data_IF_825745126226
#
_entry.id   IF_825745126226
#
_cell.length_a   1.000
_cell.length_b   1.000
_cell.length_c   1.000
_cell.angle_alpha   90.00
_cell.angle_beta   90.00
_cell.angle_gamma   90.00
#
_symmetry.space_group_name_H-M   'P 1'
#
loop_
_entity.id
_entity.type
_entity.pdbx_description
1 polymer ?
#
# COMPACT_ATOMS: atom_id res chain seq x y z
N UNK A 1 9.81 -27.94 19.15
CA UNK A 1 10.20 -28.38 17.72
C UNK A 1 10.23 -26.81 16.78
N UNK A 2 11.38 -26.95 16.53
CA UNK A 2 11.88 -25.72 15.88
C UNK A 2 10.44 -25.70 14.64
N UNK A 3 9.65 -24.40 14.86
CA UNK A 3 8.78 -24.13 13.44
C UNK A 3 9.79 -23.84 12.12
N UNK A 4 9.40 -25.01 11.44
CA UNK A 4 10.41 -24.23 9.90
C UNK A 4 10.63 -23.04 9.46
N UNK A 5 11.43 -22.68 9.83
CA UNK A 5 11.62 -21.09 9.10
C UNK A 5 11.23 -21.07 7.48
N UNK A 6 10.03 -20.42 6.94
CA UNK A 6 9.57 -20.09 5.99
C UNK A 6 10.04 -19.33 5.16
N UNK A 7 11.22 -19.57 3.85
CA UNK A 7 11.55 -19.14 3.61
C UNK A 7 10.91 -17.63 2.70
N UNK A 8 11.21 -16.71 2.65
CA UNK A 8 10.59 -15.49 2.15
C UNK A 8 9.97 -15.31 0.55
N UNK A 9 10.73 -16.26 0.25
CA UNK A 9 10.01 -16.89 -1.10
C UNK A 9 9.14 -17.64 -1.40
N UNK A 10 9.09 -19.03 -0.61
CA UNK A 10 7.57 -19.58 -0.06
C UNK A 10 6.41 -18.68 0.35
N UNK A 11 6.52 -17.67 0.69
CA UNK A 11 5.41 -17.09 1.71
C UNK A 11 5.24 -15.69 0.30
N UNK A 12 6.12 -15.30 -0.40
CA UNK A 12 5.75 -14.62 -1.67
C UNK A 12 4.83 -15.57 -3.04
N UNK A 13 5.59 -16.93 -2.98
CA UNK A 13 4.60 -18.05 -3.57
C UNK A 13 3.15 -18.38 -3.33
N UNK A 14 2.79 -18.06 -2.07
CA UNK A 14 1.76 -18.02 -1.22
C UNK A 14 0.51 -17.33 -1.72
N UNK A 15 1.32 -16.00 -1.56
CA UNK A 15 0.62 -14.62 -1.90
C UNK A 15 0.51 -14.42 -3.72
N UNK A 16 1.40 -14.67 -4.09
CA UNK A 16 1.31 -14.99 -5.98
C UNK A 16 0.36 -15.50 -6.10
N UNK A 17 -0.07 -17.32 -5.71
CA UNK A 17 -0.41 -17.73 -6.41
C UNK A 17 -2.19 -17.81 -5.54
N UNK A 18 -1.87 -16.76 -4.31
CA UNK A 18 -3.75 -16.36 -4.14
C UNK A 18 -3.67 -15.17 -4.87
N UNK A 19 -3.05 -14.38 -5.55
CA UNK A 19 -3.15 -13.12 -6.13
C UNK A 19 -4.07 -13.94 -7.84
N UNK A 20 -3.27 -14.60 -8.20
CA UNK A 20 -3.09 -15.46 -9.56
C UNK A 20 -4.29 -15.57 -9.52
N UNK A 21 -5.29 -17.12 -8.58
CA UNK A 21 -6.53 -17.00 -8.51
C UNK A 21 -7.37 -16.39 -8.74
N UNK A 22 -7.47 -14.65 -8.00
CA UNK A 22 -8.08 -14.00 -7.60
C UNK A 22 -8.10 -12.95 -9.36
N UNK A 23 -6.33 -13.41 -9.81
CA UNK A 23 -7.15 -12.64 -11.33
C UNK A 23 -7.57 -13.35 -11.91
N UNK A 24 -7.53 -14.61 -12.00
CA UNK A 24 -8.25 -15.54 -12.91
C UNK A 24 -9.90 -15.44 -12.68
N UNK A 25 -10.69 -15.70 -11.27
CA UNK A 25 -11.84 -15.27 -10.74
C UNK A 25 -12.43 -14.24 -10.86
N UNK A 26 -11.57 -12.97 -11.28
CA UNK A 26 -12.16 -11.36 -11.17
C UNK A 26 -11.72 -11.32 -12.70
N UNK A 27 -11.84 -11.96 -13.59
CA UNK A 27 -11.48 -11.74 -15.20
C UNK A 27 -10.77 -10.81 -15.20
N UNK A 28 -9.15 -11.43 -14.55
CA UNK A 28 -8.02 -10.17 -14.79
C UNK A 28 -8.14 -8.60 -13.83
N UNK A 29 -9.15 -9.19 -13.06
CA UNK A 29 -9.07 -8.26 -11.96
C UNK A 29 -9.97 -6.88 -12.63
N UNK A 30 -10.79 -7.32 -13.52
CA UNK A 30 -12.07 -6.37 -14.65
C UNK A 30 -13.22 -6.35 -13.10
N UNK A 31 -13.79 -7.60 -12.72
CA UNK A 31 -14.89 -7.60 -11.40
C UNK A 31 -14.38 -7.11 -10.23
N UNK A 32 -15.28 -6.43 -10.01
CA UNK A 32 -15.40 -5.89 -8.29
C UNK A 32 -15.72 -7.30 -6.75
N UNK A 33 -16.49 -7.68 -7.25
CA UNK A 33 -16.93 -8.80 -7.03
C UNK A 33 -16.81 -10.27 -7.39
N UNK A 34 -16.83 -11.17 -6.07
CA UNK A 34 -16.96 -11.07 -4.84
C UNK A 34 -15.83 -9.65 -4.26
N UNK A 35 -16.07 -9.28 -2.72
CA UNK A 35 -15.43 -8.05 -2.28
C UNK A 35 -14.07 -8.75 -1.98
N UNK A 36 -14.72 -9.89 -0.96
CA UNK A 36 -13.84 -10.82 -0.23
C UNK A 36 -12.80 -11.36 -1.19
N UNK A 37 -12.89 -11.67 -2.58
CA UNK A 37 -11.46 -12.40 -3.39
C UNK A 37 -10.22 -10.81 -3.46
N UNK A 38 -10.85 -9.85 -3.69
CA UNK A 38 -10.04 -8.98 -3.68
C UNK A 38 -9.40 -8.75 -2.34
N UNK A 39 -9.59 -8.92 -0.97
CA UNK A 39 -8.89 -8.98 -0.21
C UNK A 39 -7.96 -10.14 0.30
N UNK A 40 -8.28 -11.07 0.03
CA UNK A 40 -7.79 -12.55 0.02
C UNK A 40 -6.09 -12.27 0.00
N UNK A 41 -5.34 -12.09 -0.61
CA UNK A 41 -4.57 -12.20 -1.11
C UNK A 41 -3.33 -11.30 0.27
N UNK A 42 -3.98 -9.92 0.48
CA UNK A 42 -3.82 -9.37 1.36
C UNK A 42 -4.18 -9.88 2.91
N UNK A 43 -5.01 -10.21 2.99
CA UNK A 43 -5.29 -11.13 3.89
C UNK A 43 -4.35 -12.20 4.33
N UNK A 44 -4.05 -12.91 3.25
CA UNK A 44 -2.83 -13.78 3.42
C UNK A 44 -1.54 -13.52 3.84
N UNK A 45 -1.33 -12.19 3.21
CA UNK A 45 0.02 -11.52 3.29
C UNK A 45 0.43 -11.27 4.98
N UNK A 46 -0.83 -10.33 5.43
CA UNK A 46 -0.99 -10.12 6.87
C UNK A 46 -0.70 -11.48 7.91
N UNK A 47 -1.37 -12.90 7.78
CA UNK A 47 -0.76 -13.65 8.22
C UNK A 47 0.50 -14.35 8.15
N UNK A 48 1.15 -14.35 6.77
CA UNK A 48 1.95 -14.86 6.50
C UNK A 48 3.72 -14.00 7.44
N UNK A 49 2.87 -12.68 7.60
CA UNK A 49 4.01 -11.17 7.79
C UNK A 49 3.89 -12.28 9.34
N UNK A 50 2.98 -12.59 10.30
CA UNK A 50 3.00 -13.21 11.07
C UNK A 50 3.71 -14.15 11.78
N UNK A 51 4.20 -15.28 10.64
CA UNK A 51 4.85 -16.35 10.93
C UNK A 51 6.45 -15.79 10.51
N UNK A 52 6.51 -14.18 10.16
CA UNK A 52 7.96 -14.77 10.11
C UNK A 52 8.73 -14.36 11.30
N UNK A 53 10.49 -14.46 11.10
CA UNK A 53 10.90 -13.85 11.70
C UNK A 53 11.05 -12.45 12.74
N UNK A 54 11.07 -11.77 11.81
CA UNK A 54 11.03 -9.82 12.08
C UNK A 54 11.07 -10.30 13.72
N UNK A 55 11.74 -8.78 14.43
CA UNK A 55 11.39 -8.47 15.82
C UNK A 55 9.79 -8.29 16.03
N UNK A 56 9.57 -8.73 16.84
CA UNK A 56 7.61 -8.68 17.57
C UNK A 56 7.11 -7.54 17.04
N UNK A 57 7.63 -6.21 17.13
CA UNK A 57 6.94 -4.72 16.89
C UNK A 57 7.11 -4.26 15.37
N UNK A 58 7.54 -4.76 14.65
CA UNK A 58 8.04 -4.46 13.12
C UNK A 58 6.87 -5.43 12.88
N UNK A 59 7.29 -6.94 12.66
CA UNK A 59 6.13 -7.84 12.36
C UNK A 59 4.40 -7.67 12.66
N UNK A 60 4.33 -7.23 13.91
CA UNK A 60 2.95 -6.72 14.45
C UNK A 60 2.46 -5.28 13.44
N UNK A 61 3.24 -4.34 13.53
CA UNK A 61 2.98 -3.01 12.87
C UNK A 61 2.82 -3.59 11.29
N UNK A 62 4.01 -4.74 10.61
CA UNK A 62 3.34 -4.62 9.45
C UNK A 62 2.10 -5.57 9.04
N UNK A 63 2.07 -6.35 9.78
CA UNK A 63 1.02 -7.11 9.66
C UNK A 63 -0.33 -6.50 9.89
N UNK A 64 -0.52 -5.59 10.89
CA UNK A 64 -1.77 -5.07 11.39
C UNK A 64 -1.85 -3.95 9.87
N UNK A 65 -0.68 -3.39 9.12
CA UNK A 65 -0.85 -2.36 7.90
C UNK A 65 -1.72 -3.41 7.06
N UNK A 66 -0.84 -4.79 6.79
CA UNK A 66 -1.67 -5.53 5.84
C UNK A 66 -3.34 -6.15 6.01
N UNK A 67 -3.76 -5.82 7.27
CA UNK A 67 -4.95 -6.76 7.94
C UNK A 67 -5.81 -5.15 7.34
N UNK A 68 -5.55 -3.93 8.07
CA UNK A 68 -5.86 -2.64 7.67
C UNK A 68 -6.22 -2.21 6.13
N UNK A 69 -5.44 -3.00 5.51
CA UNK A 69 -5.27 -2.52 3.76
C UNK A 69 -6.27 -3.57 2.94
N UNK A 70 -6.17 -4.88 3.94
CA UNK A 70 -7.35 -5.81 3.30
C UNK A 70 -9.01 -5.49 3.91
N UNK A 71 -8.78 -5.17 4.92
CA UNK A 71 -10.22 -4.10 5.17
C UNK A 71 -10.50 -3.42 4.38
N UNK A 72 -9.78 -2.61 4.20
CA UNK A 72 -9.80 -1.51 3.54
C UNK A 72 -10.78 -1.69 2.01
N UNK A 73 -10.17 -2.31 1.51
CA UNK A 73 -10.32 -3.39 0.31
C UNK A 73 -11.71 -4.10 -0.02
N UNK A 74 -11.98 -4.86 0.85
CA UNK A 74 -13.53 -5.56 1.36
C UNK A 74 -14.22 -4.10 1.87
N UNK A 75 -14.38 -3.09 1.95
CA UNK A 75 -15.29 -2.31 2.43
C UNK A 75 -15.67 -1.67 1.08
N UNK A 76 -14.67 -1.27 0.54
CA UNK A 76 -14.42 -0.32 -0.85
C UNK A 76 -15.43 -1.05 -2.11
N UNK A 77 -14.67 -2.58 -1.94
CA UNK A 77 -15.61 -3.44 -2.83
C UNK A 77 -17.34 -4.10 -2.57
N UNK A 78 -17.58 -4.05 -1.50
CA UNK A 78 -18.77 -4.27 -0.83
C UNK A 78 -20.49 -3.06 -1.21
N UNK A 79 -19.41 -2.52 -1.66
CA UNK A 79 -20.63 -1.04 -1.84
C UNK A 79 -22.15 -1.15 -1.44
N UNK A 80 -21.76 -0.97 -0.16
CA UNK A 80 -22.69 -1.47 0.88
C UNK A 80 -23.54 0.34 1.88
N UNK A 81 -22.18 0.90 1.66
CA UNK A 81 -23.16 2.66 2.26
C UNK A 81 -21.69 3.30 1.96
N UNK A 82 -22.03 4.57 2.01
CA UNK A 82 -21.22 5.92 2.38
C UNK A 82 -20.22 5.59 3.82
N UNK A 83 -21.10 5.84 4.82
CA UNK A 83 -20.25 4.87 6.18
C UNK A 83 -19.16 4.39 5.74
N UNK A 84 -19.69 2.86 4.71
CA UNK A 84 -18.28 1.66 4.68
C UNK A 84 -17.37 2.52 4.00
N UNK A 85 -17.81 3.21 3.10
CA UNK A 85 -16.78 3.67 2.12
C UNK A 85 -15.74 4.85 2.88
N UNK A 86 -16.10 5.75 3.53
CA UNK A 86 -15.22 6.53 4.08
C UNK A 86 -14.89 5.67 5.31
N UNK A 87 -15.02 4.45 5.77
CA UNK A 87 -14.35 4.01 6.92
C UNK A 87 -12.85 3.31 5.94
N UNK A 88 -13.32 2.69 4.74
CA UNK A 88 -12.59 2.14 3.72
C UNK A 88 -11.57 3.08 3.50
N UNK A 89 -11.58 3.97 2.92
CA UNK A 89 -10.65 5.71 2.48
C UNK A 89 -9.97 5.94 3.82
N UNK A 90 -10.48 6.10 4.54
CA UNK A 90 -9.54 6.15 6.23
C UNK A 90 -8.47 5.08 6.80
N UNK A 91 -9.07 3.64 6.62
CA UNK A 91 -8.07 2.32 6.65
C UNK A 91 -6.84 2.33 6.08
N UNK A 92 -7.04 3.10 4.52
CA UNK A 92 -5.90 3.61 3.60
C UNK A 92 -4.90 4.04 4.21
N UNK A 93 -5.49 5.11 4.31
CA UNK A 93 -4.33 6.15 5.30
C UNK A 93 -3.79 5.43 6.86
N UNK A 94 -4.77 4.82 7.01
CA UNK A 94 -4.20 4.19 9.04
C UNK A 94 -3.35 3.56 8.24
N UNK A 95 -3.08 2.50 7.65
CA UNK A 95 -2.37 1.35 6.76
C UNK A 95 -1.50 1.85 6.49
N UNK A 96 -1.53 3.09 5.77
CA UNK A 96 -0.04 3.71 5.57
C UNK A 96 0.87 4.01 6.48
N UNK A 97 0.32 4.65 7.22
CA UNK A 97 1.16 5.33 8.46
C UNK A 97 1.29 4.16 9.75
N UNK A 98 0.44 3.46 9.70
CA UNK A 98 0.93 1.84 10.62
C UNK A 98 2.06 1.20 9.96
N UNK A 99 2.18 1.16 8.46
CA UNK A 99 2.98 0.49 7.70
C UNK A 99 4.76 1.31 7.68
N UNK A 100 4.55 2.90 8.16
CA UNK A 100 5.39 3.75 8.20
C UNK A 100 5.94 3.76 9.51
N UNK A 101 5.36 3.59 10.28
CA UNK A 101 5.83 3.16 11.90
C UNK A 101 6.34 1.70 12.12
N UNK A 102 6.26 0.74 11.21
CA UNK A 102 6.82 -0.29 11.26
C UNK A 102 8.19 -0.22 10.52
N UNK A 103 8.70 0.77 10.27
CA UNK A 103 9.88 1.29 9.66
C UNK A 103 10.79 1.90 10.50
N UNK A 104 9.87 3.04 10.54
CA UNK A 104 10.70 4.86 11.18
C UNK A 104 11.68 4.28 11.64
N UNK A 105 12.07 3.42 12.38
CA UNK A 105 13.64 3.48 13.27
C UNK A 105 14.68 3.46 12.32
N UNK A 106 14.44 3.16 11.13
CA UNK A 106 15.44 3.46 10.13
C UNK A 106 15.62 4.95 9.49
N UNK A 107 14.63 5.45 9.82
CA UNK A 107 14.86 6.72 9.25
C UNK A 107 15.58 7.85 10.39
N UNK A 108 16.73 7.76 9.48
CA UNK A 108 17.98 9.20 10.35
C UNK A 108 17.64 10.73 10.58
N UNK A 109 17.15 10.64 8.64
CA UNK A 109 17.24 12.48 8.40
C UNK A 109 16.04 11.88 7.15
N UNK A 110 15.12 13.09 7.35
CA UNK A 110 14.38 13.17 6.25
C UNK A 110 14.38 14.10 4.75
N UNK A 111 14.61 13.50 4.00
CA UNK A 111 14.95 14.22 2.44
C UNK A 111 13.64 15.33 2.35
N UNK A 112 14.43 16.38 2.06
CA UNK A 112 13.77 17.68 2.15
C UNK A 112 13.16 17.67 0.73
N UNK A 113 14.05 17.23 -0.49
CA UNK A 113 13.81 16.85 -2.17
C UNK A 113 12.39 16.11 -2.26
N UNK A 114 12.45 15.07 -1.49
CA UNK A 114 11.70 14.33 -1.98
C UNK A 114 10.33 14.85 -1.04
N UNK A 115 10.39 15.50 -0.41
CA UNK A 115 9.30 16.37 0.59
C UNK A 115 8.90 16.90 -0.37
N UNK A 116 9.36 17.94 -1.12
CA UNK A 116 9.01 19.11 -1.89
C UNK A 116 8.42 18.34 -3.16
N UNK A 117 9.06 17.34 -3.75
CA UNK A 117 8.57 16.52 -5.17
C UNK A 117 7.02 15.96 -4.74
N UNK A 118 7.04 15.33 -3.43
CA UNK A 118 5.93 14.54 -2.79
C UNK A 118 4.55 15.80 -2.50
N UNK A 119 5.05 17.06 -2.36
CA UNK A 119 3.79 18.21 -2.14
C UNK A 119 3.76 18.74 -2.84
N UNK A 120 4.80 18.55 -4.33
CA UNK A 120 4.06 18.94 -5.64
C UNK A 120 3.22 17.74 -6.29
N UNK A 121 3.85 16.71 -6.29
CA UNK A 121 2.62 15.86 -6.50
C UNK A 121 1.19 16.14 -6.14
N UNK A 122 1.10 16.14 -4.95
CA UNK A 122 0.07 16.16 -4.03
C UNK A 122 -0.79 17.77 -4.14
N UNK A 123 -0.43 18.72 -4.59
CA UNK A 123 -0.92 19.90 -5.12
C UNK A 123 -0.91 19.10 -6.63
N UNK A 124 -0.80 18.53 -7.90
CA UNK A 124 -1.16 18.33 -9.15
C UNK A 124 -2.55 17.37 -8.89
N UNK A 125 -2.47 16.40 -7.94
CA UNK A 125 -3.34 15.28 -7.74
C UNK A 125 -4.44 16.07 -7.19
N UNK A 126 -4.56 17.22 -6.31
CA UNK A 126 -5.14 18.18 -5.87
C UNK A 126 -6.13 18.66 -6.76
N UNK A 127 -5.09 19.67 -7.47
CA UNK A 127 -5.97 20.78 -8.46
C UNK A 127 -6.43 19.76 -9.65
N UNK A 128 -6.08 18.78 -9.93
CA UNK A 128 -6.64 17.87 -11.63
C UNK A 128 -7.82 17.00 -11.19
N UNK A 129 -7.68 16.23 -9.62
CA UNK A 129 -8.89 15.66 -9.31
C UNK A 129 -9.77 16.37 -8.69
N UNK A 130 -9.18 17.24 -8.19
CA UNK A 130 -10.57 17.72 -7.07
C UNK A 130 -10.83 19.42 -6.82
N UNK A 131 -10.09 20.18 -7.41
CA UNK A 131 -10.68 21.56 -7.75
C UNK A 131 -11.85 22.01 -7.65
N UNK A 132 -12.53 21.50 -8.79
CA UNK A 132 -14.11 21.71 -8.78
C UNK A 132 -15.01 21.16 -8.03
N UNK A 133 -14.48 19.84 -7.41
CA UNK A 133 -15.29 18.78 -6.55
C UNK A 133 -15.17 19.65 -5.07
N UNK A 134 -14.10 20.12 -4.54
CA UNK A 134 -14.12 21.08 -3.30
C UNK A 134 -15.50 21.48 -2.48
N UNK A 135 -15.79 22.57 -3.53
CA UNK A 135 -17.30 22.92 -3.43
C UNK A 135 -18.65 22.06 -3.14
N UNK A 136 -18.75 20.77 -3.77
CA UNK A 136 -19.71 19.79 -3.89
C UNK A 136 -19.83 19.19 -2.97
N UNK A 137 -18.25 18.33 -2.46
CA UNK A 137 -18.05 17.19 -1.86
C UNK A 137 -17.20 17.17 -0.92
N UNK A 138 -16.45 18.69 -0.24
CA UNK A 138 -15.27 18.87 0.80
C UNK A 138 -14.98 17.39 1.76
N UNK A 139 -16.02 16.89 2.22
CA UNK A 139 -15.32 15.35 2.84
C UNK A 139 -14.26 14.80 2.16
N UNK A 140 -15.31 14.32 1.20
CA UNK A 140 -14.88 13.05 0.22
C UNK A 140 -13.48 13.71 -0.21
N UNK A 141 -13.00 14.69 -0.59
CA UNK A 141 -11.98 15.21 -0.87
C UNK A 141 -11.10 15.49 -0.23
N UNK A 142 -11.00 16.25 0.91
CA UNK A 142 -10.36 15.73 2.73
C UNK A 142 -9.50 14.14 2.35
N UNK A 143 -10.92 13.37 2.66
CA UNK A 143 -10.88 12.12 2.81
C UNK A 143 -9.21 11.32 1.78
N UNK A 144 -9.34 11.69 0.59
CA UNK A 144 -8.82 11.27 -0.73
C UNK A 144 -7.70 11.75 -0.72
N UNK A 145 -7.62 13.06 -0.28
CA UNK A 145 -6.16 13.77 -0.05
C UNK A 145 -5.58 13.37 1.01
N UNK A 146 -5.97 12.60 2.09
CA UNK A 146 -5.69 12.26 3.24
C UNK A 146 -4.93 11.01 3.10
N UNK A 147 -5.69 10.05 1.99
CA UNK A 147 -5.18 8.86 1.14
C UNK A 147 -4.04 9.48 0.64
N UNK A 148 -3.66 9.99 -0.52
CA UNK A 148 -2.62 10.45 -1.30
C UNK A 148 -1.28 11.10 -0.26
N UNK A 149 -1.63 11.61 0.69
CA UNK A 149 -0.81 12.48 1.45
C UNK A 149 -0.34 10.78 2.32
N UNK A 150 -0.78 10.55 3.06
CA UNK A 150 -0.06 9.03 3.92
C UNK A 150 0.61 8.27 2.84
N UNK A 151 0.14 7.90 1.57
CA UNK A 151 0.96 7.50 0.57
C UNK A 151 2.69 7.81 0.61
N UNK A 152 1.76 9.32 -0.24
CA UNK A 152 3.43 10.23 0.25
C UNK A 152 4.53 10.28 1.31
N UNK A 153 3.64 10.12 2.57
CA UNK A 153 4.59 9.81 3.75
C UNK A 153 5.53 8.58 3.48
N UNK A 154 4.59 7.22 2.81
CA UNK A 154 5.42 6.29 2.79
C UNK A 154 6.41 6.12 2.04
N UNK A 155 6.46 7.28 0.65
CA UNK A 155 7.36 7.06 0.15
C UNK A 155 8.64 8.19 0.69
N UNK A 156 8.31 9.02 0.79
CA UNK A 156 9.53 10.27 1.59
C UNK A 156 10.02 9.36 2.66
N UNK A 157 9.38 8.69 3.10
CA UNK A 157 10.16 7.57 4.73
C UNK A 157 10.98 7.11 3.71
N UNK A 158 10.35 5.87 2.70
CA UNK A 158 11.00 4.75 2.25
C UNK A 158 12.27 5.31 1.39
N UNK A 159 12.29 6.81 0.93
CA UNK A 159 13.12 7.47 0.27
C UNK A 159 14.38 7.79 0.60
N UNK A 160 13.91 8.28 2.25
CA UNK A 160 14.76 8.68 2.89
C UNK A 160 15.43 7.79 3.29
N UNK A 161 15.36 6.93 4.00
CA UNK A 161 16.29 5.54 3.75
C UNK A 161 16.95 4.89 2.73
N UNK A 162 16.58 5.21 1.84
CA UNK A 162 17.28 4.88 0.28
C UNK A 162 18.47 6.05 0.21
N UNK A 163 18.39 7.24 0.98
CA UNK A 163 19.49 8.03 0.48
C UNK A 163 20.67 8.37 1.73
N UNK A 164 19.37 7.93 2.71
CA UNK A 164 20.46 8.40 4.39
C UNK A 164 20.86 7.09 5.26
N UNK A 165 20.45 5.84 4.77
CA UNK A 165 20.27 5.11 5.77
C UNK A 165 21.90 4.32 5.99
N UNK A 166 22.00 2.96 6.84
CA UNK A 166 22.73 2.09 6.84
C UNK A 166 23.63 1.92 5.71
N UNK A 167 24.40 2.32 4.97
CA UNK A 167 25.58 1.90 4.10
C UNK A 167 26.37 0.49 4.03
N UNK A 168 26.21 0.19 5.11
CA UNK A 168 27.50 -0.94 5.44
C UNK A 168 26.82 -2.46 5.15
N UNK A 169 25.68 -2.78 5.08
CA UNK A 169 24.68 -3.90 4.99
C UNK A 169 24.48 -3.81 3.18
N UNK A 170 24.98 -4.77 2.56
CA UNK A 170 24.06 -4.73 1.27
C UNK A 170 22.92 -5.37 1.10
N UNK A 171 22.64 -6.33 2.10
CA UNK A 171 21.05 -7.02 1.79
C UNK A 171 20.29 -5.68 2.94
N UNK A 172 20.42 -4.99 4.05
CA UNK A 172 19.57 -3.94 3.84
C UNK A 172 19.53 -2.74 3.06
N UNK A 173 20.68 -2.22 1.97
CA UNK A 173 20.24 -1.42 0.95
C UNK A 173 19.55 -2.06 -0.07
N UNK A 174 19.92 -3.42 -0.58
CA UNK A 174 18.46 -3.67 -1.19
C UNK A 174 16.92 -3.61 -0.70
N UNK A 175 17.11 -3.93 0.66
CA UNK A 175 15.48 -3.87 1.17
C UNK A 175 14.99 -2.45 0.78
N UNK A 176 15.77 -1.46 1.70
CA UNK A 176 15.56 -0.31 1.32
C UNK A 176 14.70 0.36 -0.37
N UNK A 177 15.74 0.26 -1.36
CA UNK A 177 15.31 -0.13 -2.48
C UNK A 177 13.76 -0.28 -2.78
N UNK A 178 13.73 -1.52 -2.37
CA UNK A 178 12.73 -2.77 -2.79
C UNK A 178 11.60 -2.30 -1.87
N UNK A 179 11.76 -1.35 -0.68
CA UNK A 179 10.47 -0.52 -0.10
C UNK A 179 10.11 0.63 -0.69
N UNK A 180 10.95 1.62 -1.66
CA UNK A 180 10.98 2.65 -2.26
C UNK A 180 9.72 2.08 -3.13
N UNK A 181 10.30 1.34 -4.14
CA UNK A 181 9.70 0.56 -5.59
C UNK A 181 8.08 0.42 -4.84
N UNK A 182 8.20 -0.08 -3.87
CA UNK A 182 6.63 -1.21 -3.36
C UNK A 182 5.85 0.33 -2.82
N UNK A 183 6.13 1.38 -2.39
CA UNK A 183 5.54 2.73 -2.24
C UNK A 183 5.16 3.52 -3.09
N UNK A 184 5.98 3.01 -4.00
CA UNK A 184 5.66 4.14 -5.39
C UNK A 184 4.74 3.10 -6.58
N UNK A 185 4.66 2.20 -6.30
CA UNK A 185 3.72 1.28 -6.38
C UNK A 185 2.82 1.47 -5.74
N UNK A 186 2.70 1.56 -4.37
CA UNK A 186 1.36 1.45 -3.42
C UNK A 186 0.93 2.93 -4.07
N UNK A 187 1.59 3.97 -4.09
CA UNK A 187 0.78 5.22 -4.20
C UNK A 187 0.39 5.70 -5.60
N UNK A 188 0.76 4.99 -7.15
CA UNK A 188 0.44 4.94 -8.54
C UNK A 188 -0.21 4.46 -8.13
N UNK A 189 -0.79 2.98 -8.03
CA UNK A 189 -2.77 2.55 -7.48
C UNK A 189 -3.63 3.15 -7.19
N UNK A 190 -3.17 3.92 -6.04
CA UNK A 190 -3.77 4.93 -5.07
C UNK A 190 -4.37 5.90 -5.73
N UNK A 191 -3.58 6.31 -6.45
CA UNK A 191 -3.56 7.78 -7.50
C UNK A 191 -4.02 7.30 -9.14
N UNK A 192 -3.87 6.38 -9.25
CA UNK A 192 -4.15 5.89 -10.81
C UNK A 192 -6.42 5.87 -10.52
N UNK A 193 -6.56 4.95 -8.98
CA UNK A 193 -7.42 5.23 -8.46
C UNK A 193 -8.56 6.16 -8.34
N UNK A 194 -8.15 7.28 -7.66
CA UNK A 194 -8.31 8.55 -7.85
C UNK A 194 -9.12 8.92 -9.04
N UNK A 195 -7.68 8.81 -9.76
CA UNK A 195 -7.95 9.24 -10.98
C UNK A 195 -9.04 8.79 -11.64
N UNK A 196 -9.49 7.82 -11.99
CA UNK A 196 -11.08 6.00 -12.65
C UNK A 196 -12.03 7.02 -11.84
N UNK A 197 -11.86 7.23 -10.67
CA UNK A 197 -13.25 7.51 -9.73
C UNK A 197 -13.82 9.14 -10.34
N UNK A 198 -13.12 9.50 -10.89
CA UNK A 198 -13.37 11.45 -11.13
C UNK A 198 -12.98 11.77 -12.77
N UNK A 199 -11.94 11.32 -13.67
CA UNK A 199 -11.55 11.03 -14.91
C UNK A 199 -12.60 10.21 -15.88
N UNK A 200 -11.88 9.63 -17.07
CA UNK A 200 -12.84 8.85 -17.17
C UNK A 200 -12.55 7.08 -17.11
N UNK A 201 -13.56 6.88 -16.52
CA UNK A 201 -13.72 5.39 -15.74
C UNK A 201 -13.24 4.22 -17.40
N UNK A 202 -11.96 4.28 -17.23
CA UNK A 202 -11.44 2.72 -18.36
C UNK A 202 -11.54 2.20 -17.30
N UNK A 203 -11.55 0.54 -17.54
CA UNK A 203 -10.83 -0.82 -17.06
C UNK A 203 -9.69 -0.82 -17.20
N UNK A 204 -8.89 -0.51 -18.28
CA UNK A 204 -7.72 -1.10 -17.86
C UNK A 204 -6.80 -0.16 -17.02
N UNK A 205 -7.26 1.60 -16.88
CA UNK A 205 -7.05 2.16 -15.45
C UNK A 205 -7.36 1.39 -14.03
N UNK A 206 -8.53 0.98 -14.08
CA UNK A 206 -9.08 0.06 -12.86
C UNK A 206 -7.82 -1.50 -12.35
N UNK A 207 -7.68 -2.17 -13.44
CA UNK A 207 -6.79 -3.56 -14.02
C UNK A 207 -5.88 -2.90 -13.32
N UNK A 208 -5.10 -1.73 -14.30
CA UNK A 208 -3.24 -1.64 -13.92
C UNK A 208 -2.83 -0.98 -11.96
N UNK A 209 -4.02 -0.28 -11.94
CA UNK A 209 -4.05 0.29 -10.33
C UNK A 209 -4.29 -1.27 -9.25
N UNK A 210 -5.05 -2.11 -9.73
CA UNK A 210 -5.00 -3.42 -9.14
C UNK A 210 -3.79 -4.13 -8.90
N UNK A 211 -3.01 -4.30 -10.03
CA UNK A 211 -1.72 -4.81 -10.20
C UNK A 211 -0.85 -4.18 -9.30
N UNK A 212 -0.28 -3.10 -9.92
CA UNK A 212 0.45 -1.95 -8.81
C UNK A 212 0.15 -2.01 -7.15
N UNK A 213 -1.21 -2.37 -6.82
CA UNK A 213 -1.41 -2.37 -5.49
C UNK A 213 -1.03 -4.03 -4.60
N UNK A 214 -1.13 -4.90 -5.74
CA UNK A 214 -0.81 -6.27 -5.14
C UNK A 214 0.67 -6.37 -5.40
N UNK A 215 1.69 -5.91 -6.29
CA UNK A 215 2.89 -5.65 -6.45
C UNK A 215 3.35 -4.64 -5.70
N UNK A 216 2.70 -3.66 -5.20
CA UNK A 216 3.19 -2.79 -4.18
C UNK A 216 3.31 -3.69 -2.60
N UNK A 217 2.00 -4.16 -2.45
CA UNK A 217 2.96 -5.03 -1.46
C UNK A 217 2.93 -6.34 -0.98
N UNK A 218 2.89 -6.83 -2.22
CA UNK A 218 4.58 -7.65 -2.25
C UNK A 218 5.81 -7.78 -1.64
N UNK A 219 6.14 -6.33 -2.78
CA UNK A 219 7.21 -5.44 -2.26
C UNK A 219 8.13 -4.86 -1.03
N UNK A 220 6.60 -4.38 -0.49
CA UNK A 220 6.65 -3.55 0.72
C UNK A 220 6.91 -4.60 2.05
N UNK A 221 6.10 -6.11 2.35
CA UNK A 221 5.96 -6.95 2.73
C UNK A 221 7.99 -7.62 2.99
N UNK A 222 8.14 -7.91 1.49
CA UNK A 222 9.76 -8.31 1.15
C UNK A 222 10.53 -7.79 2.14
N UNK A 223 10.60 -6.25 1.83
CA UNK A 223 10.86 -5.23 2.27
C UNK A 223 11.51 -5.30 4.07
N UNK A 224 10.92 -5.49 4.33
CA UNK A 224 10.29 -5.17 6.29
C UNK A 224 10.90 -6.63 6.19
N UNK A 225 10.97 -7.58 5.79
CA UNK A 225 10.80 -9.13 6.25
C UNK A 225 12.38 -9.45 6.02
N UNK A 226 13.41 -8.34 5.02
CA UNK A 226 14.55 -8.29 4.17
C UNK A 226 15.61 -7.66 5.51
N UNK A 227 14.77 -6.59 6.25
CA UNK A 227 15.28 -5.44 7.01
C UNK A 227 15.56 -6.25 8.95
N UNK A 228 14.31 -7.07 9.04
CA UNK A 228 14.36 -7.33 10.45
C UNK A 228 14.35 -8.26 10.41
#
# INVERSE_FOLDING_TARGET
KKMSNSSPARMLAIYGGMTYLVYIETNGFVKSSPAFLLSLPVIGLSLLTLATSMSPEERFKTSASFAILALSRYLLAAHSSWTWLIIGYLSVSVANLTYYYSFKSQIRTWSTELSVAAGIFLLIMFYYCFADLMMSIPSLVLLLTALLASSCVTIVAAGSVCQYGHVSDNDAGQASYIRLIGAIAQTASSSLFVVNMFGERTESVQVISRVLFYVGQALLFLANERTF
#
